data_IF_691493980959
#
_entry.id   IF_691493980959
#
_cell.length_a   1.000
_cell.length_b   1.000
_cell.length_c   1.000
_cell.angle_alpha   90.00
_cell.angle_beta   90.00
_cell.angle_gamma   90.00
#
_symmetry.space_group_name_H-M   'P 1'
#
loop_
_entity.id
_entity.type
_entity.pdbx_description
1 polymer ?
#
# COMPACT_ATOMS: atom_id res chain seq x y z
N UNK A 1 1.28 11.53 18.49
CA UNK A 1 2.07 10.72 17.45
C UNK A 1 1.23 9.15 18.01
N UNK A 2 0.68 8.67 16.93
CA UNK A 2 -0.76 7.90 17.43
C UNK A 2 -0.27 6.84 17.91
N UNK A 3 -0.51 5.54 18.46
CA UNK A 3 0.44 4.68 19.26
C UNK A 3 -0.20 3.23 18.61
N UNK A 4 0.46 2.23 18.46
CA UNK A 4 -0.31 0.93 17.91
C UNK A 4 -1.52 0.66 18.81
N UNK A 5 -1.35 1.03 19.98
CA UNK A 5 -2.59 0.26 20.87
C UNK A 5 -4.28 1.30 20.44
N UNK A 6 -3.85 3.04 20.01
CA UNK A 6 -4.65 3.42 19.74
C UNK A 6 -5.32 3.08 18.56
N UNK A 7 -5.33 2.50 17.81
CA UNK A 7 -5.85 1.93 16.38
C UNK A 7 -6.40 0.48 16.61
N UNK A 8 -6.26 -0.55 17.97
CA UNK A 8 -6.61 -1.60 17.40
C UNK A 8 -8.17 -1.76 18.13
N UNK A 9 -8.77 -0.89 18.91
CA UNK A 9 -10.08 -0.81 19.29
C UNK A 9 -10.95 -0.11 18.08
N UNK A 10 -10.39 0.33 17.03
CA UNK A 10 -11.73 1.11 15.88
C UNK A 10 -12.06 -0.11 15.10
N UNK A 11 -13.27 0.15 15.33
CA UNK A 11 -14.56 -0.59 14.95
C UNK A 11 -15.30 -0.12 13.83
N UNK A 12 -14.30 0.96 12.79
CA UNK A 12 -14.82 1.73 11.64
C UNK A 12 -13.52 2.53 10.91
N UNK A 13 -13.43 2.26 9.79
CA UNK A 13 -12.29 3.44 8.85
C UNK A 13 -12.22 4.72 9.65
N UNK A 14 -10.94 5.19 9.55
CA UNK A 14 -10.89 7.06 9.87
C UNK A 14 -11.39 7.90 9.37
N UNK A 15 -11.95 8.79 9.51
CA UNK A 15 -12.48 9.52 8.96
C UNK A 15 -11.09 10.45 8.06
N UNK A 16 -9.87 10.61 9.05
CA UNK A 16 -8.90 11.44 7.92
C UNK A 16 -7.50 10.26 8.56
N UNK A 17 -6.37 10.92 8.01
CA UNK A 17 -5.53 10.10 7.85
C UNK A 17 -4.47 10.23 9.54
N UNK A 18 -4.44 9.58 10.42
CA UNK A 18 -3.61 9.48 11.75
C UNK A 18 -2.71 10.34 11.96
N UNK A 19 -1.82 10.87 10.74
CA UNK A 19 -0.42 11.54 10.72
C UNK A 19 -0.21 12.02 10.02
N UNK A 20 0.37 13.08 9.89
CA UNK A 20 1.15 14.08 8.58
C UNK A 20 2.15 13.30 7.24
N UNK A 21 1.76 14.07 6.29
CA UNK A 21 2.95 13.67 5.48
C UNK A 21 4.61 13.66 6.19
N UNK A 22 4.98 14.76 6.62
CA UNK A 22 6.08 15.16 7.19
C UNK A 22 6.50 14.13 8.52
N UNK A 23 5.53 13.40 9.36
CA UNK A 23 5.95 11.65 9.97
C UNK A 23 6.60 10.96 9.70
N UNK A 24 6.96 11.04 8.10
CA UNK A 24 7.80 9.80 7.18
C UNK A 24 9.19 10.52 7.53
N UNK A 25 9.75 10.58 8.65
CA UNK A 25 11.12 10.85 8.94
C UNK A 25 12.11 10.07 8.14
N UNK A 26 11.81 8.83 7.95
CA UNK A 26 12.58 7.88 7.68
C UNK A 26 12.73 7.91 6.00
N UNK A 27 12.32 8.76 5.06
CA UNK A 27 11.81 8.80 4.06
C UNK A 27 11.41 7.75 2.92
N UNK A 28 10.67 6.62 3.62
CA UNK A 28 9.94 5.34 2.99
C UNK A 28 9.43 6.21 1.71
N UNK A 29 8.99 5.31 0.96
CA UNK A 29 8.63 5.64 -0.68
C UNK A 29 8.20 4.42 -1.27
N UNK A 30 7.26 3.59 -1.41
CA UNK A 30 6.62 2.95 -2.04
C UNK A 30 6.81 2.66 -3.60
N UNK A 31 7.48 1.65 -4.38
CA UNK A 31 8.03 1.55 -5.43
C UNK A 31 6.77 0.72 -6.34
N UNK A 32 6.98 -0.22 -5.91
CA UNK A 32 5.34 -1.43 -6.11
C UNK A 32 5.09 -2.22 -5.73
N UNK A 33 4.07 -2.81 -6.07
CA UNK A 33 2.79 -3.22 -4.95
C UNK A 33 2.56 -4.11 -6.14
N UNK A 34 2.09 -5.50 -5.64
CA UNK A 34 1.57 -6.81 -6.54
C UNK A 34 0.88 -7.47 -5.55
N UNK A 35 -0.56 -8.21 -6.18
CA UNK A 35 -1.32 -9.04 -5.81
C UNK A 35 -1.39 -10.21 -6.50
N UNK A 36 -1.19 -11.38 -6.32
CA UNK A 36 -1.27 -12.37 -6.85
C UNK A 36 -1.98 -13.64 -6.23
N UNK A 37 -2.68 -14.22 -7.43
CA UNK A 37 -3.19 -15.95 -6.40
C UNK A 37 -1.88 -16.33 -5.90
N UNK A 38 -2.22 -17.28 -4.94
CA UNK A 38 -1.12 -17.47 -4.12
C UNK A 38 -1.06 -19.52 -5.18
N UNK A 39 -1.50 -19.93 -5.49
CA UNK A 39 -1.28 -21.03 -6.20
C UNK A 39 -0.82 -20.93 -7.71
N UNK A 40 -1.70 -20.22 -8.27
CA UNK A 40 -1.40 -20.23 -9.80
C UNK A 40 -0.48 -19.11 -10.22
N UNK A 41 -0.19 -18.36 -9.10
CA UNK A 41 0.68 -17.36 -9.38
C UNK A 41 0.05 -16.11 -10.20
N UNK A 42 -0.74 -16.09 -10.74
CA UNK A 42 -1.24 -15.35 -11.34
C UNK A 42 -1.39 -13.93 -10.63
N UNK A 43 -0.91 -12.53 -11.60
CA UNK A 43 -1.17 -11.63 -11.21
C UNK A 43 -2.35 -10.71 -11.24
N UNK A 44 -3.07 -10.28 -10.18
CA UNK A 44 -4.31 -9.70 -9.81
C UNK A 44 -4.19 -8.23 -10.03
N UNK A 45 -3.45 -7.93 -9.36
CA UNK A 45 -3.22 -6.81 -9.39
C UNK A 45 -2.10 -6.19 -9.48
N UNK A 46 -1.44 -5.08 -10.28
CA UNK A 46 0.14 -4.40 -9.73
C UNK A 46 0.38 -3.13 -10.27
N UNK A 47 0.70 -2.04 -9.26
CA UNK A 47 0.74 -0.93 -9.18
C UNK A 47 2.71 -0.65 -9.01
N UNK A 48 2.99 0.09 -10.18
CA UNK A 48 4.33 0.71 -9.78
C UNK A 48 4.83 2.25 -10.59
N UNK A 49 5.96 2.67 -10.37
CA UNK A 49 6.08 3.69 -10.74
C UNK A 49 5.95 4.05 -12.50
N UNK A 50 6.62 2.51 -12.73
CA UNK A 50 6.72 2.19 -14.54
C UNK A 50 5.12 1.55 -15.36
N UNK A 51 4.36 1.36 -14.12
CA UNK A 51 2.95 0.93 -14.65
C UNK A 51 2.32 1.81 -13.54
N UNK A 52 1.48 2.83 -13.41
CA UNK A 52 0.87 3.74 -12.97
C UNK A 52 -0.75 2.84 -13.18
N UNK A 53 -1.39 3.36 -11.98
CA UNK A 53 -2.82 2.96 -12.34
C UNK A 53 -3.26 3.80 -13.23
N UNK A 54 -4.40 3.81 -14.18
CA UNK A 54 -5.33 4.64 -14.62
C UNK A 54 -6.18 5.74 -13.07
N UNK A 55 -5.00 6.95 -12.68
CA UNK A 55 -5.49 7.64 -11.85
C UNK A 55 -6.17 8.18 -12.41
N UNK A 56 -8.11 8.22 -11.95
CA UNK A 56 -8.82 8.87 -12.43
C UNK A 56 -8.44 10.13 -11.59
N UNK A 57 -8.01 11.15 -12.73
CA UNK A 57 -7.10 12.61 -12.51
C UNK A 57 -8.70 13.30 -11.91
N UNK A 58 -9.72 12.84 -12.18
CA UNK A 58 -11.49 13.40 -11.64
C UNK A 58 -11.73 13.63 -10.41
N UNK A 59 -10.73 12.41 -9.40
CA UNK A 59 -11.16 12.17 -8.13
C UNK A 59 -10.07 12.59 -7.35
N UNK A 60 -8.62 12.47 -8.11
CA UNK A 60 -7.38 13.34 -7.02
C UNK A 60 -7.72 14.75 -7.15
N UNK A 61 -8.38 15.80 -5.86
CA UNK A 61 -7.76 17.20 -5.50
C UNK A 61 -5.96 17.30 -5.61
N UNK A 62 -5.88 17.89 -6.60
CA UNK A 62 -4.83 18.22 -6.47
C UNK A 62 -4.01 19.29 -5.33
N UNK A 63 -5.04 19.89 -4.96
CA UNK A 63 -5.00 20.91 -3.80
C UNK A 63 -4.89 19.81 -2.55
N UNK A 64 -5.07 18.68 -2.12
CA UNK A 64 -5.68 17.54 -0.94
C UNK A 64 -4.00 16.65 -1.72
N UNK A 65 -2.46 17.02 -0.56
CA UNK A 65 -1.55 16.32 -0.86
C UNK A 65 -1.44 14.80 -0.01
N UNK A 66 -2.95 14.36 0.64
CA UNK A 66 -3.17 13.30 1.38
C UNK A 66 -3.67 12.86 -0.13
N UNK A 67 -4.23 13.12 -1.00
CA UNK A 67 -4.99 12.13 -2.38
C UNK A 67 -4.10 11.09 -2.94
N UNK A 68 -2.18 11.25 -3.04
CA UNK A 68 -1.74 10.41 -3.29
C UNK A 68 -1.33 9.54 -1.89
N UNK A 69 -2.24 9.36 -1.29
CA UNK A 69 -1.94 8.27 -0.22
C UNK A 69 -3.09 7.27 -0.10
N UNK A 70 -3.78 7.50 -1.23
CA UNK A 70 -5.57 6.80 -1.45
C UNK A 70 -5.28 5.89 -2.73
N UNK A 71 -6.28 4.99 -2.78
CA UNK A 71 -5.76 4.03 -3.80
C UNK A 71 -7.39 3.35 -4.06
N UNK A 72 -7.67 3.31 -5.24
CA UNK A 72 -8.69 2.54 -5.54
C UNK A 72 -8.74 1.55 -6.45
N UNK A 73 -9.34 0.55 -6.22
CA UNK A 73 -8.67 -1.11 -6.49
C UNK A 73 -10.25 -1.52 -7.53
N UNK A 74 -9.70 -1.80 -8.51
CA UNK A 74 -11.06 -2.64 -9.50
C UNK A 74 -10.46 -4.05 -9.37
N UNK A 75 -10.93 -4.80 -8.73
CA UNK A 75 -10.60 -6.64 -8.49
C UNK A 75 -12.15 -7.11 -8.96
N UNK A 76 -11.91 -8.14 -9.88
CA UNK A 76 -12.99 -8.94 -10.25
C UNK A 76 -13.39 -9.91 -8.95
N UNK A 77 -14.83 -10.00 -9.46
CA UNK A 77 -15.65 -11.24 -8.16
C UNK A 77 -14.46 -12.51 -7.96
N UNK A 78 -13.99 -13.09 -8.83
CA UNK A 78 -13.30 -13.68 -9.23
C UNK A 78 -11.77 -13.84 -7.71
N UNK A 79 -11.63 -12.25 -7.73
CA UNK A 79 -10.84 -12.82 -6.30
C UNK A 79 -11.63 -12.91 -5.08
N UNK A 80 -12.59 -12.27 -4.53
CA UNK A 80 -13.06 -12.84 -3.60
C UNK A 80 -13.23 -14.41 -3.21
N UNK A 81 -13.04 -15.35 -4.34
CA UNK A 81 -13.42 -16.15 -3.97
C UNK A 81 -11.90 -17.15 -3.54
N UNK A 82 -11.01 -16.69 -4.08
CA UNK A 82 -9.36 -17.22 -3.73
C UNK A 82 -9.27 -16.94 -1.93
N UNK A 83 -8.61 -19.00 -1.77
CA UNK A 83 -8.50 -18.93 -0.54
C UNK A 83 -7.60 -18.31 0.15
N UNK A 84 -6.52 -17.79 -0.87
CA UNK A 84 -5.47 -17.44 -0.30
C UNK A 84 -4.54 -16.57 -1.62
N UNK A 85 -4.02 -15.45 -1.08
CA UNK A 85 -3.52 -14.35 -1.90
C UNK A 85 -1.79 -13.87 -1.43
N UNK A 86 -0.71 -13.62 -2.64
CA UNK A 86 0.18 -13.16 -2.29
C UNK A 86 0.92 -11.66 -2.42
N UNK A 87 0.96 -11.20 -1.65
CA UNK A 87 1.76 -9.61 -1.54
C UNK A 87 2.76 -9.24 -1.49
N UNK A 88 3.54 -8.83 -2.60
CA UNK A 88 4.83 -8.13 -2.86
C UNK A 88 4.66 -6.99 -2.55
N UNK A 89 5.19 -6.26 -2.10
CA UNK A 89 5.69 -4.78 -1.67
C UNK A 89 7.23 -4.83 -1.58
N UNK A 90 7.55 -3.59 -2.88
CA UNK A 90 8.90 -2.82 -2.61
C UNK A 90 9.20 -1.81 -2.61
N UNK A 91 10.05 -0.99 -1.98
CA UNK A 91 10.02 0.71 -0.84
C UNK A 91 11.40 0.24 -0.97
N UNK A 92 11.76 1.81 -0.90
CA UNK A 92 13.06 2.29 -0.47
C UNK A 92 13.06 3.11 0.89
N UNK A 93 14.12 3.73 1.12
CA UNK A 93 14.30 4.23 2.73
C UNK A 93 15.02 5.74 2.62
N UNK A 94 14.89 6.84 3.12
CA UNK A 94 15.80 7.65 2.80
C UNK A 94 17.39 7.34 3.26
N UNK A 95 18.28 8.30 2.81
CA UNK A 95 19.90 7.91 3.11
C UNK A 95 20.06 8.69 4.58
N UNK A 96 19.68 9.37 5.50
CA UNK A 96 20.09 9.98 6.62
C UNK A 96 20.12 8.55 8.18
N UNK A 97 19.24 7.55 7.65
CA UNK A 97 18.81 6.45 8.56
C UNK A 97 18.92 5.18 8.13
N UNK A 98 19.86 5.01 7.09
CA UNK A 98 20.44 3.43 6.86
C UNK A 98 22.10 3.82 6.31
N UNK A 99 23.08 3.48 7.12
CA UNK A 99 24.34 2.75 6.29
C UNK A 99 24.46 1.97 5.30
N UNK A 100 23.29 1.83 4.80
CA UNK A 100 23.86 1.15 3.46
C UNK A 100 22.45 1.19 2.12
N UNK A 101 21.80 2.20 1.77
CA UNK A 101 20.85 2.25 0.90
C UNK A 101 20.45 0.89 0.21
N UNK A 102 19.40 0.30 0.95
CA UNK A 102 18.96 -1.20 0.76
C UNK A 102 16.92 -0.59 0.50
N UNK A 103 16.53 -1.41 -0.94
CA UNK A 103 15.71 -1.50 -1.25
C UNK A 103 15.20 -3.22 -0.56
N UNK A 104 14.06 -3.17 0.11
CA UNK A 104 13.57 -3.53 0.83
C UNK A 104 12.02 -4.45 0.35
N UNK A 105 11.91 -6.00 0.29
CA UNK A 105 10.96 -6.23 0.20
C UNK A 105 10.59 -6.92 1.08
N UNK A 106 8.89 -6.65 1.71
CA UNK A 106 8.28 -7.42 2.23
C UNK A 106 7.27 -8.38 1.59
N UNK A 107 6.89 -9.71 1.78
CA UNK A 107 6.65 -10.17 1.49
C UNK A 107 5.22 -10.82 2.18
N UNK A 108 3.81 -10.30 2.17
CA UNK A 108 2.88 -11.19 2.86
C UNK A 108 1.93 -11.73 2.02
N UNK A 109 1.21 -12.74 3.49
CA UNK A 109 0.54 -14.01 2.95
C UNK A 109 -1.29 -13.45 3.30
N UNK A 110 -1.92 -13.42 3.41
CA UNK A 110 -3.53 -12.73 3.69
C UNK A 110 -4.35 -14.53 3.20
N UNK A 111 -4.63 -14.92 4.19
CA UNK A 111 -5.28 -15.82 4.29
C UNK A 111 -6.86 -15.47 4.79
N UNK A 112 -7.49 -15.86 3.73
CA UNK A 112 -9.70 -15.86 4.39
C UNK A 112 -9.56 -16.99 5.41
N UNK A 113 -10.48 -16.67 6.19
CA UNK A 113 -10.58 -17.38 7.36
C UNK A 113 -11.77 -18.36 7.15
#
# INVERSE_FOLDING_TARGET
MTKPEDVLDHRAPSKSFLCPLSANEYGIEFLSFVIQDYKSKKTIFEVSRDRPLPIDVSRHDASDPNSLRKINYELSEDFLRLPVVSTTLVFSVGASHVQSSRVSRLLAQVRSR
#
